data_IF_674196127917
#
_entry.id   IF_674196127917
#
_cell.length_a   1.000
_cell.length_b   1.000
_cell.length_c   1.000
_cell.angle_alpha   90.00
_cell.angle_beta   90.00
_cell.angle_gamma   90.00
#
_symmetry.space_group_name_H-M   'P 1'
#
loop_
_entity.id
_entity.type
_entity.pdbx_description
1 polymer ?
#
# COMPACT_ATOMS: atom_id res chain seq x y z
N UNK A 1 0.70 16.50 -2.29
CA UNK A 1 0.91 16.07 -1.06
C UNK A 1 2.28 15.04 -0.69
N UNK A 2 3.60 15.07 0.01
CA UNK A 2 4.08 14.42 0.21
C UNK A 2 3.91 13.04 1.32
N UNK A 3 4.69 11.82 1.11
CA UNK A 3 4.72 10.45 1.87
C UNK A 3 6.07 10.26 1.78
N UNK A 4 6.43 9.16 2.85
CA UNK A 4 7.74 8.49 3.16
C UNK A 4 7.79 7.74 1.95
N UNK A 5 6.55 6.98 2.48
CA UNK A 5 6.60 5.46 1.63
C UNK A 5 4.60 5.60 1.35
N UNK A 6 4.91 5.51 0.09
CA UNK A 6 3.13 4.56 -0.73
C UNK A 6 3.48 3.20 -1.12
N UNK A 7 2.41 2.84 -0.47
CA UNK A 7 2.03 1.19 -0.87
C UNK A 7 0.86 1.34 -2.14
N UNK A 8 0.94 0.35 -2.86
CA UNK A 8 0.40 0.11 -3.82
C UNK A 8 -0.23 -1.61 -3.81
N UNK A 9 -1.66 -0.92 -2.54
CA UNK A 9 -2.34 -2.47 -2.97
C UNK A 9 -2.93 -2.63 -1.39
N UNK A 10 -3.75 -3.11 -1.04
CA UNK A 10 -4.63 -2.85 0.38
C UNK A 10 -4.81 -4.48 0.77
N UNK A 11 -3.98 -5.28 0.17
CA UNK A 11 -4.55 -6.62 0.20
C UNK A 11 -3.18 -7.17 1.52
N UNK A 12 -3.11 -8.71 1.87
CA UNK A 12 -2.09 -9.01 2.94
C UNK A 12 -0.52 -8.52 2.79
N UNK A 13 -0.32 -8.29 1.95
CA UNK A 13 1.45 -8.22 1.73
C UNK A 13 1.16 -6.44 2.10
N UNK A 14 0.10 -5.43 1.67
CA UNK A 14 0.24 -4.17 1.36
C UNK A 14 0.03 -3.82 3.23
N UNK A 15 -0.91 -4.49 3.83
CA UNK A 15 -1.36 -4.39 4.95
C UNK A 15 0.01 -4.37 6.35
N UNK A 16 0.53 -5.47 5.84
CA UNK A 16 1.62 -5.73 6.67
C UNK A 16 2.98 -5.06 6.45
N UNK A 17 3.36 -4.54 4.69
CA UNK A 17 4.04 -3.88 4.81
C UNK A 17 3.81 -2.49 5.15
N UNK A 18 2.71 -1.79 5.32
CA UNK A 18 2.28 -0.20 6.04
C UNK A 18 2.50 -0.55 7.26
N UNK A 19 2.06 -1.22 8.12
CA UNK A 19 2.80 -1.47 9.46
C UNK A 19 4.03 -2.09 9.74
N UNK A 20 5.08 -2.62 8.95
CA UNK A 20 6.22 -2.82 9.20
C UNK A 20 6.98 -1.14 8.74
N UNK A 21 6.46 -0.80 7.94
CA UNK A 21 7.32 0.92 7.70
C UNK A 21 6.83 1.78 8.99
N UNK A 22 5.86 1.94 9.41
CA UNK A 22 5.68 2.67 10.49
C UNK A 22 6.44 1.86 11.97
N UNK A 23 6.47 0.90 11.88
CA UNK A 23 7.56 -0.14 12.96
C UNK A 23 8.58 0.80 13.09
N UNK A 24 9.52 0.54 11.72
CA UNK A 24 10.35 0.90 11.19
C UNK A 24 10.71 2.48 11.01
N UNK A 25 10.13 3.53 11.45
CA UNK A 25 9.95 4.72 11.60
C UNK A 25 9.40 5.98 10.76
N UNK A 26 9.29 5.26 9.77
CA UNK A 26 8.60 6.08 8.40
C UNK A 26 7.30 6.67 9.17
N UNK A 27 7.59 7.81 9.34
CA UNK A 27 6.19 8.94 9.77
C UNK A 27 5.17 9.33 8.81
N UNK A 28 5.23 9.17 7.66
CA UNK A 28 4.19 9.42 6.57
C UNK A 28 4.14 8.36 5.58
N UNK A 29 2.99 7.34 5.61
CA UNK A 29 2.56 6.09 5.10
C UNK A 29 1.52 5.99 4.64
N UNK A 30 1.00 6.03 3.37
CA UNK A 30 -0.04 5.58 2.94
C UNK A 30 -0.18 4.30 1.87
N UNK A 31 -1.51 4.26 2.40
CA UNK A 31 -1.49 3.37 1.57
C UNK A 31 -3.06 3.24 0.03
N UNK A 32 -2.63 2.82 -0.76
CA UNK A 32 -3.73 3.04 -1.88
C UNK A 32 -4.08 1.44 -2.38
N UNK A 33 -5.24 1.52 -2.55
CA UNK A 33 -6.40 0.55 -2.77
C UNK A 33 -7.23 0.86 -3.97
N UNK A 34 -7.44 0.29 -4.49
CA UNK A 34 -8.30 -0.04 -6.28
C UNK A 34 -10.08 0.20 -5.57
N UNK A 35 -10.00 -0.65 -5.17
CA UNK A 35 -10.70 -2.01 -4.69
C UNK A 35 -11.99 -0.67 -3.13
N UNK A 36 -12.78 -1.63 -3.11
CA UNK A 36 -13.70 -0.79 -2.43
C UNK A 36 -13.58 -0.87 -0.54
N UNK A 37 -12.94 -1.94 -0.40
CA UNK A 37 -12.41 -2.42 0.93
C UNK A 37 -10.96 -2.95 1.24
N UNK A 38 -10.36 -2.82 1.89
CA UNK A 38 -9.33 -3.33 1.97
C UNK A 38 -9.31 -5.04 2.70
N UNK A 39 -8.13 -5.47 2.09
CA UNK A 39 -8.33 -7.35 2.75
C UNK A 39 -7.62 -8.45 1.24
N UNK A 40 -7.72 -7.39 0.16
CA UNK A 40 -7.57 -8.10 -1.34
C UNK A 40 -8.12 -9.76 -1.30
N UNK A 41 -7.17 -10.36 -1.42
CA UNK A 41 -7.72 -12.18 -1.50
C UNK A 41 -8.53 -12.87 -0.41
N UNK A 42 -8.14 -12.10 0.79
CA UNK A 42 -8.26 -12.74 1.80
C UNK A 42 -10.08 -12.59 1.70
N UNK A 43 -10.40 -11.61 1.41
CA UNK A 43 -11.81 -11.55 1.97
C UNK A 43 -12.22 -12.52 0.66
N UNK A 44 -11.95 -13.71 -0.09
CA UNK A 44 -12.53 -14.18 -0.70
C UNK A 44 -12.12 -15.91 -0.24
N UNK A 45 -10.57 -15.60 1.04
CA UNK A 45 -10.68 -17.33 1.55
C UNK A 45 -11.32 -17.63 2.54
N UNK A 46 -12.52 -17.71 2.55
CA UNK A 46 -13.69 -18.15 3.56
C UNK A 46 -13.54 -19.35 4.15
N UNK A 47 -11.99 -19.97 4.19
CA UNK A 47 -11.66 -21.27 4.54
C UNK A 47 -10.44 -20.82 5.94
N UNK A 48 -10.50 -21.75 6.87
CA UNK A 48 -9.72 -21.73 8.06
C UNK A 48 -8.32 -22.25 7.57
N UNK A 49 -7.09 -21.99 8.47
CA UNK A 49 -6.10 -22.13 8.11
C UNK A 49 -5.12 -20.80 7.80
N UNK A 50 -5.45 -19.61 8.13
CA UNK A 50 -4.74 -18.96 8.57
C UNK A 50 -4.19 -18.06 9.95
N UNK A 51 -3.00 -17.62 10.22
CA UNK A 51 -2.99 -16.63 11.40
C UNK A 51 -2.40 -17.55 12.38
N UNK A 52 -2.44 -18.87 12.22
CA UNK A 52 -1.57 -20.32 13.50
C UNK A 52 -0.30 -19.53 14.00
N UNK A 53 0.74 -18.71 12.86
CA UNK A 53 1.79 -19.11 13.41
C UNK A 53 2.05 -16.41 13.80
N UNK A 54 1.02 -16.40 13.29
CA UNK A 54 1.03 -14.72 13.35
C UNK A 54 0.53 -14.27 14.44
N UNK A 55 -0.85 -14.89 14.68
CA UNK A 55 -1.60 -14.47 15.96
C UNK A 55 -1.82 -15.38 16.88
N UNK A 56 -0.93 -16.95 16.77
CA UNK A 56 -1.41 -17.96 17.28
C UNK A 56 -2.83 -18.75 17.39
N UNK A 57 -3.97 -18.47 16.56
CA UNK A 57 -4.92 -18.86 16.42
C UNK A 57 -5.06 -19.15 14.97
N UNK A 58 -6.58 -20.33 14.92
CA UNK A 58 -6.76 -20.44 13.50
C UNK A 58 -7.85 -19.41 13.11
N UNK A 59 -8.32 -19.01 11.80
CA UNK A 59 -8.69 -17.84 11.63
C UNK A 59 -8.97 -18.12 9.68
N UNK A 60 -10.37 -17.88 9.27
CA UNK A 60 -10.32 -17.49 7.86
C UNK A 60 -9.55 -16.78 7.30
N UNK A 61 -9.24 -16.44 5.91
CA UNK A 61 -9.02 -15.42 5.47
C UNK A 61 -9.17 -13.74 5.73
N UNK A 62 -10.74 -13.45 5.40
CA UNK A 62 -11.58 -12.33 6.02
C UNK A 62 -10.92 -11.27 7.56
N UNK A 63 -11.13 -12.65 8.24
CA UNK A 63 -10.69 -12.62 10.09
C UNK A 63 -9.27 -12.15 9.93
N UNK A 64 -8.05 -12.80 9.30
CA UNK A 64 -6.93 -12.55 9.30
C UNK A 64 -6.83 -11.06 8.72
N UNK A 65 -7.98 -10.71 7.50
CA UNK A 65 -7.58 -9.67 7.23
C UNK A 65 -8.26 -8.36 8.11
N UNK A 66 -8.91 -8.34 9.01
CA UNK A 66 -9.53 -7.76 9.60
C UNK A 66 -8.86 -7.25 10.99
N UNK A 67 -8.00 -8.47 11.49
CA UNK A 67 -6.98 -8.05 12.20
C UNK A 67 -5.92 -6.66 11.94
N UNK A 68 -5.46 -7.33 10.85
CA UNK A 68 -4.12 -6.29 10.27
C UNK A 68 -4.84 -5.04 10.10
N UNK A 69 -6.10 -4.68 8.89
CA UNK A 69 -6.68 -3.29 9.13
C UNK A 69 -7.29 -2.89 10.28
N UNK A 70 -7.71 -3.56 11.43
CA UNK A 70 -7.70 -3.21 12.86
C UNK A 70 -6.22 -2.28 13.26
N UNK A 71 -5.17 -3.20 13.14
CA UNK A 71 -3.95 -2.51 13.45
C UNK A 71 -3.51 -1.57 12.53
N UNK A 72 -3.52 -1.89 11.25
CA UNK A 72 -3.48 -0.47 10.33
C UNK A 72 -4.54 1.05 10.95
N UNK A 73 -5.75 1.09 11.13
CA UNK A 73 -6.63 1.65 11.40
C UNK A 73 -5.88 2.39 13.30
N UNK A 74 -5.41 1.63 14.17
CA UNK A 74 -5.06 2.08 15.56
C UNK A 74 -3.42 2.44 15.06
N UNK A 75 -2.84 2.21 14.12
CA UNK A 75 -1.56 2.81 13.69
C UNK A 75 -1.45 4.28 13.17
N UNK A 76 -2.99 4.79 13.03
CA UNK A 76 -2.90 5.81 12.37
C UNK A 76 -2.51 5.84 10.87
N UNK A 77 -2.66 4.94 10.20
CA UNK A 77 -2.18 4.96 8.48
C UNK A 77 -3.28 5.09 7.65
N UNK A 78 -3.19 6.42 6.75
CA UNK A 78 -4.58 6.65 5.89
C UNK A 78 -4.20 5.64 5.02
N UNK A 79 -5.39 5.31 3.96
CA UNK A 79 -5.52 4.66 3.09
C UNK A 79 -6.57 5.46 2.22
N UNK A 80 -6.61 5.39 0.90
CA UNK A 80 -7.20 5.48 -0.26
C UNK A 80 -7.84 4.09 -0.65
N UNK A 81 -9.45 4.11 -1.08
CA UNK A 81 -10.23 3.02 -1.38
C UNK A 81 -10.53 3.64 -2.51
N UNK A 82 -10.92 3.00 -3.46
CA UNK A 82 -11.61 2.95 -5.07
C UNK A 82 -10.32 4.05 -5.57
N UNK A 83 -8.85 4.08 -5.12
CA UNK A 83 -8.03 4.64 -6.29
C UNK A 83 -7.08 3.96 -6.76
N UNK A 84 -6.70 4.36 -8.18
CA UNK A 84 -6.03 3.53 -8.79
C UNK A 84 -4.44 4.33 -9.17
N UNK A 85 -3.62 3.55 -9.16
CA UNK A 85 -2.10 4.20 -9.48
C UNK A 85 -2.26 3.95 -10.66
N UNK A 86 -2.14 5.09 -11.58
CA UNK A 86 -1.76 5.53 -13.25
C UNK A 86 -0.55 5.37 -13.72
N UNK A 87 0.22 5.96 -12.53
CA UNK A 87 2.14 5.96 -13.00
C UNK A 87 2.83 6.17 -12.10
N UNK A 88 3.51 6.06 -12.21
CA UNK A 88 4.98 6.17 -11.52
C UNK A 88 6.48 6.41 -11.67
N UNK A 89 6.48 7.78 -11.63
CA UNK A 89 8.01 8.30 -12.58
C UNK A 89 8.76 8.37 -11.29
N UNK A 90 9.81 8.19 -11.84
CA UNK A 90 11.24 8.95 -10.90
C UNK A 90 11.65 10.30 -10.97
N UNK A 91 11.63 11.02 -10.23
CA UNK A 91 12.62 12.27 -10.16
C UNK A 91 14.06 12.36 -10.25
N UNK A 92 14.39 12.16 -11.80
CA UNK A 92 15.69 12.72 -11.25
C UNK A 92 15.88 14.09 -11.22
N UNK A 93 16.30 14.73 -10.30
CA UNK A 93 16.43 15.87 -9.67
C UNK A 93 17.85 16.29 -10.39
N UNK A 94 17.95 17.15 -11.44
CA UNK A 94 19.40 17.37 -11.68
C UNK A 94 20.94 17.62 -10.88
N UNK A 95 21.70 17.81 -11.37
CA UNK A 95 22.92 18.17 -10.47
C UNK A 95 23.16 19.46 -9.11
N UNK A 96 22.01 19.62 -9.27
CA UNK A 96 21.64 21.51 -8.17
C UNK A 96 21.52 20.68 -6.80
N UNK A 97 20.91 19.48 -6.50
CA UNK A 97 20.04 19.12 -5.01
C UNK A 97 21.07 18.09 -4.40
N UNK A 98 22.12 18.50 -3.27
CA UNK A 98 22.37 17.13 -2.46
C UNK A 98 22.14 15.89 -3.06
N UNK A 99 23.32 15.34 -3.46
CA UNK A 99 23.39 14.04 -3.83
C UNK A 99 22.15 13.03 -2.86
N UNK A 100 21.34 12.79 -2.99
CA UNK A 100 20.60 11.69 -1.77
C UNK A 100 19.06 11.80 -1.74
N UNK A 101 18.65 12.63 -2.54
CA UNK A 101 16.67 12.71 -2.30
C UNK A 101 16.31 12.11 -3.73
N UNK A 102 16.17 10.78 -3.81
CA UNK A 102 15.58 10.47 -4.98
C UNK A 102 14.29 10.29 -4.87
N UNK A 103 13.04 10.86 -5.18
CA UNK A 103 11.87 10.43 -4.99
C UNK A 103 11.12 10.26 -6.16
N UNK A 104 9.71 9.46 -5.99
CA UNK A 104 9.18 8.89 -7.01
C UNK A 104 7.74 10.11 -7.10
N UNK A 105 7.18 10.57 -8.16
CA UNK A 105 5.80 11.20 -8.85
C UNK A 105 4.79 10.08 -8.88
N UNK A 106 3.41 10.19 -8.07
CA UNK A 106 2.45 9.33 -8.80
C UNK A 106 1.62 9.67 -8.98
N UNK A 107 0.87 9.28 -10.14
CA UNK A 107 -0.12 9.54 -10.33
C UNK A 107 -1.84 8.81 -10.35
N UNK A 108 -2.29 9.02 -9.29
CA UNK A 108 -3.70 8.71 -8.89
C UNK A 108 -5.03 8.94 -9.64
N UNK A 109 -5.89 8.41 -9.76
CA UNK A 109 -6.78 8.29 -10.05
C UNK A 109 -8.47 8.00 -9.15
N UNK A 110 -9.43 8.55 -8.80
CA UNK A 110 -10.68 7.67 -8.62
C UNK A 110 -11.65 8.86 -8.91
N UNK A 111 -12.81 8.50 -8.60
CA UNK A 111 -14.10 8.76 -9.40
C UNK A 111 -14.44 10.37 -8.78
N UNK A 112 -13.88 10.86 -7.05
CA UNK A 112 -14.32 11.76 -6.29
C UNK A 112 -13.32 12.85 -6.74
N UNK A 113 -11.60 12.87 -6.91
CA UNK A 113 -10.51 13.20 -7.01
C UNK A 113 -10.29 13.97 -8.42
N UNK A 114 -10.83 13.08 -8.78
CA UNK A 114 -10.41 12.64 -10.70
C UNK A 114 -9.02 12.62 -10.67
N UNK A 115 -8.36 12.83 -11.73
CA UNK A 115 -6.36 12.55 -11.87
C UNK A 115 -6.10 13.45 -11.04
N UNK A 116 -4.66 13.20 -10.00
CA UNK A 116 -4.10 13.75 -8.87
C UNK A 116 -3.01 13.36 -8.78
N UNK A 117 -1.98 13.89 -7.85
CA UNK A 117 -0.47 13.83 -7.96
C UNK A 117 0.38 13.97 -6.28
N UNK A 118 0.64 12.77 -5.92
CA UNK A 118 1.30 12.95 -4.60
C UNK A 118 2.87 12.40 -4.97
N UNK A 119 3.63 12.70 -3.69
CA UNK A 119 4.88 12.38 -4.04
C UNK A 119 5.06 11.29 -3.17
N UNK A 120 6.20 10.71 -3.29
CA UNK A 120 6.85 9.37 -2.12
C UNK A 120 8.35 9.42 -2.01
N UNK A 121 8.89 9.77 -0.86
CA UNK A 121 10.28 8.78 -1.19
C UNK A 121 10.43 7.75 -1.20
N UNK A 122 9.87 6.48 -0.98
CA UNK A 122 9.81 5.03 -1.60
C UNK A 122 8.12 4.61 -2.31
N UNK A 123 8.09 3.71 -2.87
CA UNK A 123 6.88 2.96 -3.36
C UNK A 123 7.50 1.21 -3.09
N UNK A 124 6.25 0.98 -2.34
CA UNK A 124 6.55 -0.29 -2.15
C UNK A 124 5.50 -1.11 -3.23
N UNK A 125 4.97 -2.32 -4.26
CA UNK A 125 4.42 -2.45 -4.99
C UNK A 125 3.79 -3.70 -4.21
N UNK A 126 2.76 -3.72 -3.70
CA UNK A 126 1.93 -4.89 -3.36
C UNK A 126 0.26 -5.52 -3.90
N UNK A 127 0.61 -4.92 -5.09
CA UNK A 127 -0.43 -5.14 -6.20
C UNK A 127 -1.13 -6.52 -6.30
N UNK A 128 -0.50 -7.90 -6.08
CA UNK A 128 -0.51 -8.88 -6.13
C UNK A 128 -0.55 -9.11 -7.41
N UNK A 129 -1.03 -10.39 -8.25
CA UNK A 129 -0.38 -10.95 -9.73
C UNK A 129 -0.17 -9.94 -10.65
N UNK A 130 -0.69 -8.65 -10.09
CA UNK A 130 -1.07 -7.58 -11.42
C UNK A 130 0.63 -6.56 -11.07
N UNK A 131 0.94 -6.69 -10.40
CA UNK A 131 2.16 -6.42 -10.48
C UNK A 131 3.56 -6.82 -11.79
N UNK A 132 3.24 -8.42 -12.15
CA UNK A 132 4.38 -9.07 -13.18
C UNK A 132 3.80 -8.06 -14.53
N UNK A 133 2.43 -7.79 -15.03
CA UNK A 133 2.28 -6.59 -16.32
C UNK A 133 2.40 -5.61 -16.27
N UNK A 134 3.19 -4.85 -15.27
CA UNK A 134 3.50 -3.19 -15.25
C UNK A 134 5.07 -3.31 -15.86
N UNK A 135 5.22 -3.54 -17.24
CA UNK A 135 6.19 -3.38 -18.05
C UNK A 135 6.80 -4.83 -18.48
N UNK A 136 5.91 -5.45 -18.35
CA UNK A 136 6.72 -7.10 -18.59
C UNK A 136 5.64 -7.22 -20.20
N UNK A 137 5.41 -6.44 -21.39
CA UNK A 137 5.09 -6.38 -22.91
C UNK A 137 6.51 -5.93 -23.28
#
# INVERSE_FOLDING_TARGET
MHYDIVIIGGGPAGLAAALASKEHGADRVLIVERDKELGGILNQCIHNGFGLHTFGEELTGPEYAARYIKKVKEAGIPYLLNTMVIDISCRDMGSDRKAGSSGFEISLMNRTDGLFQIEAGAVILAMGCRERPRGAL
#
